data_IF_307021894411
#
_entry.id   IF_307021894411
#
_cell.length_a   1.000
_cell.length_b   1.000
_cell.length_c   1.000
_cell.angle_alpha   90.00
_cell.angle_beta   90.00
_cell.angle_gamma   90.00
#
_symmetry.space_group_name_H-M   'P 1'
#
loop_
_entity.id
_entity.type
_entity.pdbx_description
1 polymer ?
#
# COMPACT_ATOMS: atom_id res chain seq x y z
N UNK A 1 -11.84 -9.11 11.17
CA UNK A 1 -11.25 -10.39 11.14
C UNK A 1 -10.12 -10.08 12.42
N UNK A 2 -10.10 -10.66 13.36
CA UNK A 2 -8.99 -10.80 14.78
C UNK A 2 -8.15 -11.39 14.50
N UNK A 3 -7.23 -11.45 14.41
CA UNK A 3 -6.02 -12.63 15.15
C UNK A 3 -5.34 -12.29 15.87
N UNK A 4 -5.79 -13.68 16.79
CA UNK A 4 -4.50 -13.93 18.10
C UNK A 4 -2.76 -14.50 17.71
N UNK A 5 -2.29 -13.27 18.21
CA UNK A 5 -0.41 -13.68 18.14
C UNK A 5 -0.32 -14.24 19.73
N UNK A 6 0.55 -15.17 19.94
CA UNK A 6 0.83 -15.66 21.08
C UNK A 6 1.94 -14.97 21.53
N UNK A 7 2.83 -14.84 23.06
CA UNK A 7 3.19 -15.07 24.11
C UNK A 7 4.64 -14.26 23.90
N UNK A 8 4.93 -13.45 24.34
CA UNK A 8 5.93 -13.36 25.26
C UNK A 8 5.63 -13.18 26.59
N UNK A 9 6.13 -13.89 27.80
CA UNK A 9 5.86 -13.73 29.28
C UNK A 9 4.75 -13.70 30.23
N UNK A 10 3.85 -14.81 30.09
CA UNK A 10 3.41 -15.56 31.39
C UNK A 10 2.23 -14.89 30.85
N UNK A 11 1.06 -13.72 30.48
CA UNK A 11 -0.15 -13.11 30.50
C UNK A 11 -0.29 -12.93 29.51
N UNK A 12 -1.85 -13.19 28.43
CA UNK A 12 -2.34 -13.01 27.32
C UNK A 12 -2.63 -11.47 27.27
N UNK A 13 -2.10 -11.02 26.93
CA UNK A 13 -2.14 -9.70 26.11
C UNK A 13 -3.24 -9.57 24.86
N UNK A 14 -4.31 -9.76 24.66
CA UNK A 14 -5.16 -9.27 23.38
C UNK A 14 -4.47 -8.08 22.85
N UNK A 15 -3.43 -8.49 21.86
CA UNK A 15 -3.08 -7.67 21.06
C UNK A 15 -3.98 -7.03 19.66
N UNK A 16 -4.64 -6.55 19.23
CA UNK A 16 -6.09 -6.86 18.38
C UNK A 16 -5.24 -6.15 16.81
N UNK A 17 -5.05 -7.17 16.65
CA UNK A 17 -4.14 -6.04 15.07
C UNK A 17 -5.83 -6.13 14.29
N UNK A 18 -5.73 -4.86 13.90
CA UNK A 18 -6.69 -3.89 12.98
C UNK A 18 -5.78 -4.53 11.82
N UNK A 19 -6.19 -5.23 11.08
CA UNK A 19 -5.99 -5.88 9.63
C UNK A 19 -6.74 -4.57 8.55
N UNK A 20 -6.21 -3.66 7.76
CA UNK A 20 -6.96 -3.04 7.38
C UNK A 20 -6.38 -2.95 5.37
N UNK A 21 -7.66 -2.88 4.89
CA UNK A 21 -7.89 -2.59 3.45
C UNK A 21 -8.52 -1.20 3.60
N UNK A 22 -7.60 -0.08 2.53
CA UNK A 22 -8.79 1.24 2.37
C UNK A 22 -8.16 1.34 0.70
N UNK A 23 -9.46 1.81 0.23
CA UNK A 23 -9.42 2.20 -0.95
C UNK A 23 -9.81 3.99 -0.95
N UNK A 24 -8.77 4.40 -1.63
CA UNK A 24 -9.09 5.41 -2.17
C UNK A 24 -8.96 6.15 -3.38
N UNK A 25 -9.76 7.10 -3.83
CA UNK A 25 -10.22 7.64 -5.18
C UNK A 25 -9.17 8.95 -5.09
N UNK A 26 -8.89 8.86 -6.26
CA UNK A 26 -7.61 9.36 -6.98
C UNK A 26 -8.89 10.56 -8.08
N UNK A 27 -8.60 11.55 -7.87
CA UNK A 27 -9.98 12.42 -8.01
C UNK A 27 -9.53 12.90 -9.59
N UNK A 28 -7.45 13.13 -10.27
CA UNK A 28 -7.85 13.71 -11.05
C UNK A 28 -7.50 12.78 -11.73
N UNK A 29 -7.27 11.67 -11.95
CA UNK A 29 -6.74 10.09 -12.91
C UNK A 29 -7.70 9.19 -12.23
N UNK A 30 -8.29 8.22 -13.59
CA UNK A 30 -8.95 7.58 -13.19
C UNK A 30 -8.32 6.45 -12.98
N UNK A 31 -7.76 5.78 -11.80
CA UNK A 31 -7.05 4.82 -11.26
C UNK A 31 -7.48 5.17 -9.35
N UNK A 32 -7.54 3.94 -9.13
CA UNK A 32 -7.78 3.66 -7.61
C UNK A 32 -6.30 3.48 -7.18
N UNK A 33 -6.27 4.17 -6.14
CA UNK A 33 -5.17 3.05 -5.02
C UNK A 33 -5.66 2.59 -3.60
N UNK A 34 -5.03 1.56 -3.47
CA UNK A 34 -5.49 0.39 -2.53
C UNK A 34 -4.58 0.45 -1.71
N UNK A 35 -4.54 0.62 -0.43
CA UNK A 35 -3.29 0.48 0.59
C UNK A 35 -3.67 -0.62 1.84
N UNK A 36 -2.92 -1.84 1.90
CA UNK A 36 -3.36 -2.62 3.10
C UNK A 36 -2.02 -2.80 3.72
N UNK A 37 -2.38 -3.42 5.03
CA UNK A 37 -1.44 -4.11 6.24
C UNK A 37 -0.97 -5.28 6.40
N UNK A 38 -1.82 -5.97 5.16
CA UNK A 38 -2.00 -7.69 5.15
C UNK A 38 -1.93 -8.19 3.95
N UNK A 39 -0.53 -8.98 3.19
CA UNK A 39 -1.34 -9.70 2.22
C UNK A 39 -2.54 -10.87 2.46
N UNK A 40 -2.65 -11.40 3.55
CA UNK A 40 -3.56 -11.74 3.60
C UNK A 40 -5.34 -11.30 3.03
N UNK A 41 -5.46 -10.27 3.17
CA UNK A 41 -6.08 -9.42 3.03
C UNK A 41 -6.48 -9.07 1.10
N UNK A 42 -5.83 -8.97 0.30
CA UNK A 42 -5.81 -8.69 -0.26
C UNK A 42 -5.16 -10.07 -1.94
N UNK A 43 -4.85 -10.84 -1.35
CA UNK A 43 -4.29 -12.18 -1.93
C UNK A 43 -5.55 -12.91 -3.03
N UNK A 44 -6.76 -12.55 -2.67
CA UNK A 44 -8.38 -13.28 -3.02
C UNK A 44 -8.61 -12.32 -3.45
N UNK A 45 -8.36 -10.87 -3.58
CA UNK A 45 -9.64 -9.88 -4.11
C UNK A 45 -9.09 -8.98 -5.29
N UNK A 46 -8.10 -9.29 -5.63
CA UNK A 46 -7.63 -8.39 -6.26
C UNK A 46 -6.91 -9.68 -7.67
N UNK A 47 -6.38 -9.11 -8.67
CA UNK A 47 -5.95 -9.84 -9.97
C UNK A 47 -5.06 -8.84 -10.81
N UNK A 48 -3.87 -9.37 -11.17
CA UNK A 48 -3.34 -8.58 -12.24
C UNK A 48 -3.88 -8.57 -13.72
N UNK A 49 -4.05 -7.42 -14.06
CA UNK A 49 -5.17 -7.77 -15.76
C UNK A 49 -3.69 -7.38 -16.83
N UNK A 50 -2.30 -7.06 -16.71
CA UNK A 50 -1.09 -7.19 -17.74
C UNK A 50 -0.03 -8.33 -17.18
N UNK A 51 -0.45 -8.97 -18.41
CA UNK A 51 0.32 -10.77 -18.35
C UNK A 51 1.77 -10.48 -17.95
N UNK A 52 2.38 -9.09 -18.20
CA UNK A 52 3.39 -9.03 -17.65
C UNK A 52 4.46 -8.65 -16.14
N UNK A 53 3.48 -8.94 -15.26
CA UNK A 53 3.17 -8.10 -13.67
C UNK A 53 2.74 -9.46 -12.97
N UNK A 54 3.54 -9.86 -11.88
CA UNK A 54 3.12 -10.74 -11.13
C UNK A 54 2.48 -10.54 -10.20
N UNK A 55 1.67 -11.19 -9.78
CA UNK A 55 0.94 -11.08 -8.15
C UNK A 55 1.05 -11.99 -7.07
N UNK A 56 2.25 -12.05 -6.26
CA UNK A 56 2.66 -12.38 -5.73
C UNK A 56 3.05 -11.92 -4.30
N UNK A 57 3.66 -12.87 -3.08
CA UNK A 57 3.57 -12.10 -1.63
C UNK A 57 5.02 -11.57 -1.86
N UNK A 58 5.51 -10.52 -1.50
CA UNK A 58 7.63 -10.38 -1.75
C UNK A 58 7.45 -10.62 -0.09
N UNK A 59 8.37 -11.67 0.43
CA UNK A 59 8.12 -12.22 1.75
C UNK A 59 9.82 -10.85 2.69
N UNK A 60 10.44 -10.57 1.90
CA UNK A 60 11.71 -9.47 2.15
C UNK A 60 11.44 -8.52 2.10
N UNK A 61 10.04 -7.96 2.36
CA UNK A 61 9.81 -6.50 1.87
C UNK A 61 8.95 -5.91 2.60
N UNK A 62 9.28 -4.49 3.57
CA UNK A 62 7.97 -4.14 4.44
C UNK A 62 6.85 -3.19 3.82
N UNK A 63 7.35 -2.61 2.41
CA UNK A 63 6.03 -2.40 1.58
C UNK A 63 6.60 -2.78 0.02
N UNK A 64 5.52 -3.41 -0.47
CA UNK A 64 5.37 -3.56 -2.11
C UNK A 64 4.47 -3.17 -2.86
N UNK A 65 4.65 -2.49 -4.04
CA UNK A 65 3.89 -1.31 -4.55
C UNK A 65 3.42 -2.52 -5.88
N UNK A 66 1.82 -3.13 -5.85
CA UNK A 66 1.69 -3.69 -7.27
C UNK A 66 1.25 -3.04 -8.15
N UNK A 67 1.55 -2.88 -9.16
CA UNK A 67 0.81 -2.05 -10.60
C UNK A 67 0.11 -2.94 -11.37
N UNK A 68 -1.16 -2.16 -12.17
CA UNK A 68 -1.75 -3.39 -12.79
C UNK A 68 -2.92 -4.04 -11.99
N UNK A 69 -3.04 -3.48 -11.21
CA UNK A 69 -4.33 -4.55 -10.08
C UNK A 69 -5.94 -4.20 -10.27
N UNK A 70 -6.57 -5.28 -10.71
CA UNK A 70 -7.76 -4.86 -10.69
C UNK A 70 -8.21 -5.79 -9.57
N UNK A 71 -9.39 -5.12 -8.93
CA UNK A 71 -10.29 -5.34 -7.93
C UNK A 71 -11.62 -6.48 -8.28
N UNK A 72 -11.57 -7.18 -8.39
CA UNK A 72 -12.24 -8.88 -8.98
C UNK A 72 -14.03 -8.48 -8.37
N UNK A 73 -14.04 -7.31 -7.17
CA UNK A 73 -15.78 -7.33 -7.02
C UNK A 73 -16.05 -6.47 -7.64
N UNK A 74 -15.26 -5.32 -8.03
CA UNK A 74 -15.60 -3.95 -8.78
C UNK A 74 -15.36 -3.90 -9.86
N UNK A 75 -14.17 -4.40 -10.18
CA UNK A 75 -13.74 -4.90 -12.01
C UNK A 75 -13.01 -2.92 -12.03
N UNK A 76 -12.65 -2.67 -10.96
CA UNK A 76 -12.04 -1.21 -11.39
C UNK A 76 -10.66 -1.71 -10.74
N UNK A 77 -10.05 -0.52 -11.61
CA UNK A 77 -8.41 -0.54 -11.66
C UNK A 77 -7.52 -0.05 -11.10
N UNK A 78 -6.08 0.05 -11.03
CA UNK A 78 -5.49 1.01 -10.12
C UNK A 78 -4.57 0.14 -9.73
N UNK A 79 -3.58 0.54 -8.48
CA UNK A 79 -2.39 0.56 -7.99
C UNK A 79 -2.99 0.06 -6.48
N UNK A 80 -2.28 -1.11 -6.04
CA UNK A 80 -2.02 -1.29 -4.55
C UNK A 80 -0.89 -1.22 -3.90
N UNK A 81 -0.69 -0.83 -2.76
CA UNK A 81 -0.05 -0.87 -1.71
C UNK A 81 -0.11 -1.96 -0.96
N UNK A 82 0.72 -2.44 -0.47
CA UNK A 82 0.77 -3.96 1.06
C UNK A 82 2.05 -3.71 1.77
N UNK A 83 2.09 -2.88 2.95
CA UNK A 83 2.98 -2.91 4.17
C UNK A 83 3.04 -4.17 5.18
N UNK A 84 3.64 -4.97 5.10
CA UNK A 84 4.15 -6.25 5.82
C UNK A 84 4.84 -6.37 6.61
N UNK A 85 4.48 -5.55 7.63
CA UNK A 85 5.33 -5.47 8.75
C UNK A 85 5.52 -6.29 9.96
N UNK A 86 6.83 -7.11 10.26
CA UNK A 86 6.47 -8.11 10.66
C UNK A 86 6.74 -7.85 12.44
N UNK A 87 7.64 -6.87 12.21
CA UNK A 87 8.06 -6.30 13.79
C UNK A 87 7.29 -5.14 14.06
N UNK A 88 6.93 -4.26 15.10
CA UNK A 88 7.14 -2.86 15.35
C UNK A 88 8.59 -2.05 15.00
N UNK A 89 7.86 -0.98 13.91
CA UNK A 89 8.98 -0.21 13.82
C UNK A 89 8.92 1.30 13.73
N UNK A 90 9.95 1.91 14.21
CA UNK A 90 9.65 3.24 14.85
C UNK A 90 9.19 3.90 13.65
N UNK A 91 8.68 5.31 14.18
CA UNK A 91 8.11 6.06 13.35
C UNK A 91 8.94 6.83 11.89
N UNK A 92 9.98 6.97 12.49
CA UNK A 92 11.07 7.66 11.37
C UNK A 92 11.53 6.46 10.26
N UNK A 93 11.15 5.25 10.53
CA UNK A 93 11.22 4.33 9.35
C UNK A 93 10.49 4.26 8.22
N UNK A 94 8.85 4.25 9.19
CA UNK A 94 7.56 4.09 8.65
C UNK A 94 7.58 5.61 7.53
N UNK A 95 7.82 6.93 7.86
CA UNK A 95 8.26 7.86 7.07
C UNK A 95 8.96 7.02 5.99
N UNK A 96 9.88 7.00 6.21
CA UNK A 96 11.28 6.31 5.36
C UNK A 96 10.28 5.06 3.84
N UNK A 97 9.47 3.96 4.73
CA UNK A 97 8.90 3.21 4.20
C UNK A 97 7.81 3.78 2.99
N UNK A 98 6.82 4.73 3.69
CA UNK A 98 5.54 5.17 2.72
C UNK A 98 6.69 6.26 2.00
N UNK A 99 7.50 6.99 2.17
CA UNK A 99 8.13 7.50 1.45
C UNK A 99 8.87 7.06 -0.28
N UNK A 100 9.20 6.02 0.31
CA UNK A 100 9.50 5.44 -0.98
C UNK A 100 8.50 4.34 -1.48
N UNK A 101 7.64 4.08 -1.40
CA UNK A 101 6.88 2.81 -2.00
C UNK A 101 5.65 4.07 -2.21
N UNK A 102 5.82 5.56 -2.26
CA UNK A 102 4.43 6.52 -2.72
C UNK A 102 5.12 7.11 -3.85
N UNK A 103 6.36 7.08 -4.34
CA UNK A 103 7.29 7.42 -5.57
C UNK A 103 7.16 6.00 -6.50
N UNK A 104 7.12 4.32 -5.93
CA UNK A 104 6.77 3.84 -7.01
C UNK A 104 5.56 3.66 -7.42
N UNK A 105 4.29 3.68 -6.65
CA UNK A 105 3.03 4.07 -6.82
C UNK A 105 2.87 5.23 -7.77
N UNK A 106 3.43 6.11 -6.94
CA UNK A 106 3.37 7.75 -8.26
C UNK A 106 3.63 7.06 -9.86
N UNK A 107 4.67 6.46 -10.01
CA UNK A 107 5.59 6.09 -11.10
C UNK A 107 4.67 5.15 -11.90
N UNK A 108 3.78 4.17 -11.65
CA UNK A 108 3.01 3.06 -11.70
C UNK A 108 1.69 3.41 -12.43
N UNK A 109 1.19 4.77 -11.56
CA UNK A 109 0.09 4.85 -11.95
C UNK A 109 0.27 6.25 -13.67
N UNK A 110 1.58 6.77 -13.29
CA UNK A 110 1.85 7.63 -14.62
C UNK A 110 2.29 6.53 -15.79
N UNK A 111 2.95 5.78 -15.13
CA UNK A 111 2.95 4.94 -16.22
C UNK A 111 1.90 4.32 -17.21
N UNK A 112 1.17 3.39 -16.25
CA UNK A 112 -0.68 3.27 -16.71
C UNK A 112 -1.35 4.13 -17.77
N UNK A 113 -0.80 5.46 -17.27
CA UNK A 113 -1.63 6.36 -17.98
C UNK A 113 -1.01 6.94 -19.25
N UNK A 114 0.40 6.66 -19.45
CA UNK A 114 0.95 6.81 -20.49
C UNK A 114 1.46 8.43 -20.19
N UNK A 115 2.02 8.73 -18.54
CA UNK A 115 1.98 10.26 -17.93
C UNK A 115 3.60 10.07 -18.40
N UNK A 116 4.56 10.89 -18.99
CA UNK A 116 6.06 10.78 -18.48
C UNK A 116 6.05 12.50 -18.05
N UNK A 117 7.19 13.12 -16.90
CA UNK A 117 7.40 13.58 -16.24
C UNK A 117 9.15 13.73 -16.44
N UNK A 118 9.61 15.00 -16.33
CA UNK A 118 11.12 15.05 -16.78
C UNK A 118 11.40 16.15 -15.12
N UNK A 119 12.81 15.86 -14.52
CA UNK A 119 13.35 15.88 -13.35
C UNK A 119 13.17 17.76 -12.71
N UNK A 120 12.89 18.27 -13.81
CA UNK A 120 12.92 20.01 -14.19
C UNK A 120 11.32 20.06 -14.37
N UNK A 121 10.23 19.60 -14.74
CA UNK A 121 8.70 19.59 -14.82
C UNK A 121 8.33 18.22 -13.89
N UNK A 122 8.50 18.51 -12.52
CA UNK A 122 8.10 17.39 -11.57
C UNK A 122 6.83 17.52 -10.66
N UNK A 123 6.29 18.47 -10.85
CA UNK A 123 5.47 19.04 -10.04
C UNK A 123 3.95 18.29 -10.09
N UNK A 124 3.82 17.81 -10.75
CA UNK A 124 2.07 16.74 -10.95
C UNK A 124 2.92 15.78 -9.77
N UNK A 125 3.94 15.67 -10.27
CA UNK A 125 4.58 14.03 -9.77
C UNK A 125 4.67 14.08 -8.58
N UNK A 126 5.04 15.32 -8.11
CA UNK A 126 5.47 15.35 -6.42
C UNK A 126 3.82 15.68 -5.54
N UNK A 127 2.90 16.19 -6.53
CA UNK A 127 1.50 16.43 -5.72
C UNK A 127 0.92 14.87 -5.90
N UNK A 128 1.19 14.06 -6.52
CA UNK A 128 0.89 12.24 -6.35
C UNK A 128 1.48 11.67 -5.29
N UNK A 129 2.55 11.89 -5.40
CA UNK A 129 3.81 11.23 -4.45
C UNK A 129 2.68 11.88 -2.63
N UNK A 130 2.90 13.24 -2.72
CA UNK A 130 2.38 13.60 -1.45
C UNK A 130 1.12 12.72 -1.00
N UNK A 131 -0.04 12.73 -1.94
CA UNK A 131 -1.33 12.59 -1.89
C UNK A 131 -1.28 10.80 -1.27
N UNK A 132 -0.43 10.26 -2.13
CA UNK A 132 -0.59 8.76 -2.06
C UNK A 132 0.49 8.78 -0.20
N UNK A 133 1.57 9.44 0.13
CA UNK A 133 1.89 9.26 1.24
C UNK A 133 1.01 9.67 2.22
N UNK A 134 0.11 11.04 2.14
CA UNK A 134 -1.07 11.42 3.03
C UNK A 134 -2.25 9.96 3.25
N UNK A 135 -2.41 9.09 2.41
CA UNK A 135 -2.97 7.54 2.13
C UNK A 135 -2.73 6.72 2.74
N UNK A 136 -1.40 6.56 2.48
CA UNK A 136 -0.47 5.82 3.17
C UNK A 136 -0.71 5.87 4.85
N UNK A 137 -0.50 6.86 5.16
CA UNK A 137 -0.15 7.94 6.79
C UNK A 137 -1.63 7.16 7.48
N UNK A 138 -2.77 7.42 6.74
CA UNK A 138 -4.11 7.55 7.34
C UNK A 138 -4.29 5.75 7.97
N UNK A 139 -3.97 5.00 6.98
CA UNK A 139 -3.85 3.50 6.84
C UNK A 139 -2.94 3.53 8.60
N UNK A 140 -1.30 3.78 8.24
CA UNK A 140 -0.39 3.38 8.98
C UNK A 140 -0.12 3.83 10.43
N UNK A 141 -0.98 5.47 10.74
CA UNK A 141 -0.51 6.00 11.72
C UNK A 141 -1.73 4.79 13.42
N UNK A 142 -2.42 4.19 12.76
CA UNK A 142 -3.10 3.36 13.80
C UNK A 142 -2.26 2.21 14.13
N UNK A 143 -0.93 2.07 13.51
CA UNK A 143 -0.30 0.81 13.75
C UNK A 143 0.62 1.27 14.62
N UNK A 144 0.67 3.05 14.78
CA UNK A 144 2.08 3.42 15.62
C UNK A 144 1.74 3.51 16.76
N UNK A 145 0.69 3.65 17.44
CA UNK A 145 -0.38 4.41 18.44
C UNK A 145 -0.58 3.20 19.26
N UNK A 146 -0.27 2.15 18.84
CA UNK A 146 -0.30 0.40 19.56
C UNK A 146 0.42 0.30 20.31
#
# INVERSE_FOLDING_TARGET
MYRFIAFRNGSPRLEIIVIMLKEFNCEIYPRKLWVATSWEEVKDRFSVYDADYAFEKHNDADGTVYPHIERKSTRKRGVLIVFNFEERIGGSEIVNIIAHESLHAANAIFNELGIEYELTHDEHAAYMVGWIAKCCWKVLQKEIYK
#
